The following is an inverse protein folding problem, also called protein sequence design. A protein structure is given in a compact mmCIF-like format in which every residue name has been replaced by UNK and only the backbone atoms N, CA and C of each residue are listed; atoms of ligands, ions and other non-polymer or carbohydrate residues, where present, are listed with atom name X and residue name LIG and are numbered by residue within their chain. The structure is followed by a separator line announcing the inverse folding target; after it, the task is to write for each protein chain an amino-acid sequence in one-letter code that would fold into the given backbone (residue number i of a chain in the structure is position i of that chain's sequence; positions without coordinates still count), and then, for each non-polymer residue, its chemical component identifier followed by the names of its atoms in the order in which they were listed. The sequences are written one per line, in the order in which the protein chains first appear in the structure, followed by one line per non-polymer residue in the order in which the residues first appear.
data_IF_872597918985
#
_entry.id   IF_872597918985
#
_cell.length_a   1.000
_cell.length_b   1.000
_cell.length_c   1.000
_cell.angle_alpha   90.00
_cell.angle_beta   90.00
_cell.angle_gamma   90.00
#
_symmetry.space_group_name_H-M   'P 1'
#
loop_
_entity.id
_entity.type
_entity.pdbx_description
1 polymer ?
#
# COMPACT_ATOMS: atom_id res chain seq x y z
N UNK A 1 9.92 -15.85 3.24
CA UNK A 1 8.57 -16.92 3.06
C UNK A 1 8.32 -16.80 1.69
N UNK A 2 7.97 -17.67 0.69
CA UNK A 2 7.88 -17.17 -0.74
C UNK A 2 6.30 -16.63 -0.57
N UNK A 3 6.58 -15.68 -1.69
CA UNK A 3 5.17 -14.43 -1.95
C UNK A 3 4.40 -15.77 -2.77
N UNK A 4 3.31 -15.54 -2.53
CA UNK A 4 2.14 -16.32 -2.95
C UNK A 4 1.90 -15.71 -4.20
N UNK A 5 1.33 -16.78 -5.37
CA UNK A 5 0.93 -16.41 -6.64
C UNK A 5 0.19 -16.10 -6.76
N UNK A 6 -0.09 -15.02 -7.03
CA UNK A 6 -1.93 -14.20 -7.03
C UNK A 6 -2.14 -14.24 -8.80
N UNK A 7 -1.43 -14.78 -9.55
CA UNK A 7 -1.77 -14.95 -11.14
C UNK A 7 -3.01 -16.13 -11.71
N UNK A 8 -3.37 -16.59 -10.55
CA UNK A 8 -4.25 -17.46 -10.86
C UNK A 8 -5.71 -17.48 -9.70
N UNK A 9 -6.98 -17.57 -9.95
CA UNK A 9 -7.91 -17.46 -9.16
C UNK A 9 -8.19 -18.13 -7.68
N UNK A 10 -7.55 -17.65 -6.55
CA UNK A 10 -7.72 -18.28 -5.44
C UNK A 10 -9.04 -18.15 -4.45
N UNK A 11 -9.72 -19.08 -3.85
CA UNK A 11 -10.54 -18.60 -2.42
C UNK A 11 -9.28 -17.75 -1.31
N UNK A 12 -9.73 -16.30 -0.83
CA UNK A 12 -8.85 -15.76 -0.11
C UNK A 12 -9.78 -15.74 1.05
N UNK A 13 -9.54 -16.27 2.40
CA UNK A 13 -10.47 -15.48 3.19
C UNK A 13 -10.11 -13.91 4.07
N UNK A 14 -10.33 -12.88 4.68
CA UNK A 14 -9.58 -11.90 5.04
C UNK A 14 -10.09 -11.98 6.62
N UNK A 15 -8.88 -12.17 7.71
CA UNK A 15 -9.77 -11.83 8.82
C UNK A 15 -9.26 -10.75 9.34
N UNK A 16 -10.61 -9.90 9.94
CA UNK A 16 -10.61 -8.10 10.19
C UNK A 16 -10.87 -7.69 8.84
N UNK A 17 -11.72 -8.04 8.11
CA UNK A 17 -12.12 -7.08 7.26
C UNK A 17 -12.67 -5.72 7.24
N UNK A 18 -13.12 -5.56 7.80
CA UNK A 18 -13.52 -4.25 8.26
C UNK A 18 -12.62 -3.52 8.52
N UNK A 19 -11.70 -3.29 8.79
CA UNK A 19 -10.50 -2.25 8.87
C UNK A 19 -10.55 -1.65 7.42
N UNK A 20 -10.05 -0.09 7.44
CA UNK A 20 -10.23 0.14 6.00
C UNK A 20 -8.71 -0.37 5.34
N UNK A 21 -7.79 -0.73 5.39
CA UNK A 21 -6.55 -1.20 4.70
C UNK A 21 -6.85 -2.51 4.57
N UNK A 22 -7.73 -3.43 5.23
CA UNK A 22 -7.85 -4.98 4.77
C UNK A 22 -9.22 -4.84 3.49
N UNK A 23 -10.01 -3.91 4.28
CA UNK A 23 -11.23 -3.64 3.14
C UNK A 23 -10.70 -3.23 2.25
N UNK A 24 -9.47 -2.91 1.89
CA UNK A 24 -8.96 -2.42 0.47
C UNK A 24 -7.94 -3.47 -0.12
N UNK A 25 -7.66 -4.39 0.40
CA UNK A 25 -7.03 -5.42 -0.02
C UNK A 25 -8.30 -6.32 -0.60
N UNK A 26 -9.02 -6.25 0.14
CA UNK A 26 -10.35 -7.34 -0.19
C UNK A 26 -11.12 -7.01 -1.64
N UNK A 27 -11.22 -5.68 -1.38
CA UNK A 27 -11.75 -4.77 -3.09
C UNK A 27 -10.91 -5.24 -4.00
N UNK A 28 -9.15 -5.41 -3.98
CA UNK A 28 -8.73 -5.45 -5.22
C UNK A 28 -8.39 -6.72 -5.36
N UNK A 29 -8.39 -7.69 -4.54
CA UNK A 29 -8.38 -9.31 -4.82
C UNK A 29 -9.44 -10.05 -5.33
N UNK A 30 -10.75 -9.26 -5.14
CA UNK A 30 -12.16 -9.68 -5.47
C UNK A 30 -12.11 -8.92 -6.95
N UNK A 31 -11.64 -7.98 -7.29
CA UNK A 31 -11.49 -7.28 -8.91
C UNK A 31 -10.48 -7.91 -9.58
N UNK A 32 -9.18 -8.71 -9.28
CA UNK A 32 -8.29 -9.56 -9.53
C UNK A 32 -8.89 -10.44 -10.16
N UNK A 33 -10.24 -10.84 -10.01
CA UNK A 33 -10.65 -12.11 -10.21
C UNK A 33 -10.29 -13.13 -9.13
N UNK A 34 -10.24 -13.11 -7.43
CA UNK A 34 -10.50 -14.06 -6.71
C UNK A 34 -11.78 -14.51 -6.05
N UNK A 35 -11.98 -15.60 -5.60
CA UNK A 35 -12.99 -15.38 -4.60
C UNK A 35 -12.66 -14.90 -3.47
N UNK A 36 -13.39 -13.84 -2.78
CA UNK A 36 -12.83 -13.46 -1.40
C UNK A 36 -14.28 -14.04 -0.42
N UNK A 37 -13.79 -13.97 0.42
CA UNK A 37 -14.19 -13.77 1.91
C UNK A 37 -13.83 -13.45 2.94
N UNK A 38 -14.44 -13.25 4.03
CA UNK A 38 -13.58 -12.48 5.32
C UNK A 38 -14.73 -12.44 6.93
N UNK A 39 -13.85 -12.42 7.86
CA UNK A 39 -15.14 -11.98 8.52
C UNK A 39 -14.23 -10.73 9.47
N UNK A 40 -14.85 -9.71 10.67
CA UNK A 40 -14.81 -8.89 11.45
C UNK A 40 -15.49 -9.24 12.73
N UNK A 41 -15.07 -8.65 13.68
CA UNK A 41 -15.97 -8.35 15.08
C UNK A 41 -17.10 -7.55 14.98
N UNK A 42 -16.98 -6.56 14.06
CA UNK A 42 -17.99 -5.55 14.07
C UNK A 42 -18.22 -5.46 12.84
N UNK A 43 -19.78 -5.53 12.36
CA UNK A 43 -20.42 -4.76 11.38
C UNK A 43 -20.41 -3.38 11.10
N UNK A 44 -19.78 -2.60 9.84
CA UNK A 44 -19.52 -1.38 9.71
C UNK A 44 -19.28 -1.29 8.03
N UNK A 45 -19.00 0.41 7.92
CA UNK A 45 -19.26 0.61 6.49
C UNK A 45 -18.59 0.03 5.97
N UNK A 46 -17.60 -0.37 6.10
CA UNK A 46 -15.87 -1.41 4.94
C UNK A 46 -17.00 -2.83 4.50
N UNK A 47 -17.63 -3.81 5.80
CA UNK A 47 -18.08 -4.81 5.93
C UNK A 47 -19.30 -4.80 5.17
N UNK A 48 -20.37 -3.45 5.01
CA UNK A 48 -21.44 -3.24 4.16
C UNK A 48 -20.96 -2.86 2.66
N UNK A 49 -19.82 -2.23 2.74
CA UNK A 49 -19.58 -2.07 1.21
C UNK A 49 -18.79 -3.21 0.94
N UNK A 50 -18.64 -4.29 1.41
CA UNK A 50 -17.87 -5.49 0.58
C UNK A 50 -18.80 -6.22 0.44
N UNK A 51 -19.89 -6.55 1.26
CA UNK A 51 -20.93 -7.48 0.80
C UNK A 51 -21.82 -6.70 -0.34
N UNK A 52 -21.87 -5.74 -0.93
CA UNK A 52 -22.53 -4.84 -1.72
C UNK A 52 -21.51 -5.15 -2.95
N UNK A 53 -20.27 -5.34 -2.64
CA UNK A 53 -19.27 -5.85 -3.83
C UNK A 53 -19.74 -7.13 -3.94
N UNK A 54 -20.67 -8.18 -3.45
CA UNK A 54 -20.59 -9.39 -3.80
C UNK A 54 -19.66 -10.66 -2.68
N UNK A 55 -18.98 -9.99 -2.28
CA UNK A 55 -18.30 -10.87 -0.59
C UNK A 55 -19.11 -11.03 0.29
N UNK A 56 -19.11 -12.97 0.38
CA UNK A 56 -19.35 -12.96 1.83
C UNK A 56 -18.65 -12.88 2.98
N UNK A 57 -18.85 -11.52 3.99
CA UNK A 57 -18.35 -11.35 5.21
C UNK A 57 -18.99 -11.22 6.28
N UNK A 58 -18.57 -12.15 7.27
CA UNK A 58 -19.35 -12.78 8.58
C UNK A 58 -18.97 -11.55 9.54
N UNK A 59 -19.80 -11.76 10.59
CA UNK A 59 -19.54 -10.74 11.66
C UNK A 59 -19.51 -11.77 13.15
N UNK A 60 -18.41 -11.48 13.75
CA UNK A 60 -17.67 -12.69 14.52
C UNK A 60 -16.18 -13.35 13.75
N UNK A 61 -16.02 -14.08 14.67
CA UNK A 61 -15.11 -14.92 13.99
C UNK A 61 -15.32 -16.34 14.53
N UNK A 62 -15.31 -17.35 13.52
CA UNK A 62 -15.37 -18.62 13.96
C UNK A 62 -14.74 -19.72 12.62
N UNK A 63 -14.39 -20.72 12.97
CA UNK A 63 -13.81 -21.48 12.41
C UNK A 63 -14.22 -21.88 11.16
N UNK A 64 -15.23 -21.95 11.16
CA UNK A 64 -16.79 -22.08 10.18
C UNK A 64 -16.35 -21.04 8.92
N UNK A 65 -15.91 -20.22 9.06
CA UNK A 65 -15.88 -18.80 8.11
C UNK A 65 -15.25 -19.46 7.15
N UNK A 66 -13.92 -19.82 7.77
CA UNK A 66 -12.76 -20.58 6.76
C UNK A 66 -13.55 -21.09 5.16
N UNK A 67 -14.24 -21.69 5.45
CA UNK A 67 -15.05 -22.66 4.01
C UNK A 67 -13.98 -23.57 3.52
N UNK A 68 -13.87 -23.64 2.12
CA UNK A 68 -12.84 -23.76 1.67
C UNK A 68 -11.76 -23.03 1.57
N UNK A 69 -11.37 -21.86 2.04
CA UNK A 69 -10.02 -21.26 1.48
C UNK A 69 -8.87 -22.00 1.22
N UNK A 70 -8.02 -21.33 0.08
CA UNK A 70 -6.89 -21.58 -0.12
C UNK A 70 -5.70 -21.00 0.67
N UNK A 71 -6.31 -19.61 1.22
CA UNK A 71 -5.28 -18.99 1.68
C UNK A 71 -6.02 -17.89 2.95
N UNK A 72 -5.20 -17.50 3.79
CA UNK A 72 -6.28 -16.88 4.86
C UNK A 72 -5.22 -15.68 5.33
N UNK A 73 -5.65 -14.25 4.81
CA UNK A 73 -4.68 -13.21 5.12
C UNK A 73 -5.36 -12.13 6.56
N UNK A 74 -4.75 -11.92 7.31
CA UNK A 74 -4.76 -11.52 8.63
C UNK A 74 -4.43 -9.53 8.84
N UNK A 75 -5.03 -9.07 9.05
CA UNK A 75 -4.56 -8.27 9.82
C UNK A 75 -3.93 -7.98 10.97
N UNK A 76 -2.96 -6.64 10.99
CA UNK A 76 -2.15 -6.98 12.09
C UNK A 76 -2.57 -6.85 13.74
N UNK A 77 -3.86 -6.28 14.00
CA UNK A 77 -4.47 -6.88 15.20
C UNK A 77 -5.34 -8.31 15.90
N UNK A 78 -5.19 -9.00 14.59
CA UNK A 78 -5.64 -10.31 15.26
C UNK A 78 -4.29 -11.25 15.50
N UNK A 79 -5.09 -11.30 16.50
CA UNK A 79 -3.94 -12.59 17.35
C UNK A 79 -4.20 -14.01 17.17
N UNK A 80 -2.63 -14.60 17.45
CA UNK A 80 -2.92 -16.24 16.75
C UNK A 80 -3.64 -17.05 17.89
N UNK A 81 -4.31 -16.43 18.72
CA UNK A 81 -5.36 -16.93 19.08
C UNK A 81 -6.79 -17.04 18.51
N UNK A 82 -7.29 -16.40 17.89
CA UNK A 82 -8.23 -16.34 16.71
C UNK A 82 -8.91 -17.46 16.28
N UNK A 83 -9.78 -18.00 16.09
CA UNK A 83 -10.53 -19.59 16.04
C UNK A 83 -9.84 -19.45 14.45
N UNK A 84 -10.35 -18.91 13.84
CA UNK A 84 -9.87 -18.93 12.48
C UNK A 84 -8.45 -18.82 11.54
N UNK A 85 -7.51 -18.20 12.68
CA UNK A 85 -6.29 -18.28 12.38
C UNK A 85 -5.64 -19.90 12.74
N UNK A 86 -6.24 -20.08 13.97
CA UNK A 86 -6.19 -21.61 14.42
C UNK A 86 -6.39 -22.97 13.59
N UNK A 87 -7.55 -22.77 12.73
CA UNK A 87 -8.45 -23.55 12.09
C UNK A 87 -7.41 -23.38 10.71
N UNK A 88 -7.03 -22.54 10.29
CA UNK A 88 -6.43 -22.42 9.24
C UNK A 88 -5.03 -22.95 9.42
N UNK A 89 -4.22 -22.53 10.85
CA UNK A 89 -2.56 -23.57 10.50
C UNK A 89 -3.14 -24.99 10.77
N UNK A 90 -4.26 -25.43 11.85
CA UNK A 90 -4.56 -26.68 11.58
C UNK A 90 -4.85 -27.80 10.27
N UNK A 91 -5.31 -27.17 9.42
CA UNK A 91 -5.73 -27.26 8.09
C UNK A 91 -4.80 -27.27 7.23
N UNK A 92 -3.25 -26.92 7.29
CA UNK A 92 -2.43 -26.40 6.77
C UNK A 92 -2.45 -25.02 5.96
N UNK A 93 -3.64 -24.02 6.01
CA UNK A 93 -3.70 -23.37 4.91
C UNK A 93 -2.76 -22.09 5.08
N UNK A 94 -2.23 -21.30 4.15
CA UNK A 94 -0.99 -20.40 4.83
C UNK A 94 -2.01 -19.05 5.18
N UNK A 95 -0.99 -18.80 6.44
CA UNK A 95 -1.78 -17.43 6.62
C UNK A 95 -0.83 -16.77 6.64
N UNK A 96 -1.48 -15.40 6.10
CA UNK A 96 -0.25 -13.89 5.38
C UNK A 96 -0.62 -12.97 6.41
N UNK A 97 -0.14 -12.47 6.56
CA UNK A 97 0.07 -11.02 7.40
C UNK A 97 -0.12 -9.60 6.32
N UNK A 98 -1.17 -8.52 6.45
CA UNK A 98 -1.02 -7.69 5.57
C UNK A 98 0.84 -7.29 5.03
N UNK A 99 1.75 -7.21 5.68
CA UNK A 99 2.74 -7.31 4.72
C UNK A 99 3.47 -8.30 4.03
N UNK A 100 2.78 -9.19 4.30
CA UNK A 100 2.87 -10.40 2.98
C UNK A 100 1.99 -10.83 1.75
N UNK A 101 0.70 -9.79 2.00
CA UNK A 101 -0.06 -9.94 0.85
C UNK A 101 0.09 -8.76 -0.13
N UNK A 102 0.35 -7.61 0.85
CA UNK A 102 0.93 -6.09 -0.52
C UNK A 102 1.93 -6.62 -1.27
N UNK A 103 2.74 -7.14 -0.68
CA UNK A 103 4.03 -7.46 -1.67
C UNK A 103 3.69 -8.36 -3.13
N UNK A 104 2.34 -9.43 -2.54
CA UNK A 104 1.95 -10.46 -3.69
C UNK A 104 0.74 -9.64 -4.56
N UNK A 105 0.05 -8.98 -4.07
CA UNK A 105 -1.30 -7.31 -5.17
C UNK A 105 0.46 -7.28 -6.19
N UNK A 106 1.35 -6.53 -5.21
CA UNK A 106 2.43 -5.41 -5.81
C UNK A 106 2.63 -6.19 -7.33
N UNK A 107 3.21 -7.46 -6.78
CA UNK A 107 4.07 -8.42 -8.28
C UNK A 107 3.35 -8.45 -8.89
N UNK A 108 2.12 -8.33 -9.36
CA UNK A 108 1.15 -8.81 -10.62
C UNK A 108 1.48 -7.77 -11.34
N UNK A 109 1.46 -6.29 -11.20
CA UNK A 109 1.83 -5.01 -11.74
C UNK A 109 3.04 -4.55 -11.51
N UNK A 110 3.86 -3.20 -12.15
CA UNK A 110 4.81 -2.43 -12.41
C UNK A 110 4.57 -1.65 -11.13
N UNK A 111 4.94 -1.48 -10.15
CA UNK A 111 5.05 -1.04 -9.22
C UNK A 111 5.60 0.38 -8.79
N UNK A 112 5.00 1.31 -8.49
CA UNK A 112 5.24 3.18 -8.13
C UNK A 112 4.87 3.01 -6.72
N UNK A 113 5.82 2.44 -5.57
CA UNK A 113 5.99 3.19 -4.16
C UNK A 113 6.04 4.39 -3.74
N UNK A 114 5.24 4.96 -3.20
CA UNK A 114 5.25 6.08 -2.43
C UNK A 114 5.26 5.95 -0.94
N UNK A 115 6.93 6.26 -0.61
CA UNK A 115 7.12 6.15 0.74
C UNK A 115 7.55 7.48 1.12
N UNK A 116 7.86 7.68 2.56
CA UNK A 116 8.31 8.83 3.29
C UNK A 116 7.98 9.03 4.54
N UNK A 117 8.16 9.93 5.61
CA UNK A 117 7.18 9.91 7.02
C UNK A 117 6.28 10.76 6.81
N UNK A 118 5.71 11.47 5.80
CA UNK A 118 4.84 12.56 5.58
C UNK A 118 4.15 12.62 3.78
N UNK A 119 3.26 12.85 3.64
CA UNK A 119 2.71 13.13 2.46
C UNK A 119 2.66 12.08 1.43
N UNK A 120 2.81 10.62 1.67
CA UNK A 120 2.34 9.84 1.13
C UNK A 120 1.28 9.50 0.54
N UNK A 121 -0.13 9.69 1.15
CA UNK A 121 -1.10 9.56 0.68
C UNK A 121 -1.65 10.81 -0.15
N UNK A 122 -1.31 12.03 0.10
CA UNK A 122 -1.41 13.13 -1.07
C UNK A 122 -0.59 13.24 -2.37
N UNK A 123 0.22 12.09 -1.82
CA UNK A 123 1.08 12.19 -3.63
C UNK A 123 0.74 10.89 -3.91
N UNK A 124 0.48 10.01 -3.64
CA UNK A 124 0.34 8.78 -3.79
C UNK A 124 -1.74 8.98 -5.33
N UNK A 125 -2.49 9.95 -4.00
CA UNK A 125 -3.83 10.09 -4.58
C UNK A 125 -3.46 11.42 -6.07
N UNK A 126 -2.70 12.33 -5.85
CA UNK A 126 -2.33 13.05 -6.99
C UNK A 126 -2.16 12.39 -7.96
N UNK A 127 -0.90 11.44 -8.00
CA UNK A 127 -0.19 10.57 -8.82
C UNK A 127 -1.38 10.11 -9.49
N UNK A 128 -2.05 9.20 -8.79
CA UNK A 128 -3.22 8.32 -9.37
C UNK A 128 -4.26 9.06 -10.47
N UNK A 129 -4.82 9.85 -9.89
CA UNK A 129 -5.40 11.32 -10.61
C UNK A 129 -5.08 11.79 -11.49
N UNK A 130 -3.85 11.81 -11.87
CA UNK A 130 -2.49 12.35 -12.70
C UNK A 130 -2.77 11.18 -14.07
N UNK A 131 -2.22 10.11 -13.72
CA UNK A 131 -2.62 8.70 -14.36
C UNK A 131 -3.82 8.78 -14.97
N UNK A 132 -4.79 8.83 -14.19
CA UNK A 132 -6.18 8.22 -15.12
C UNK A 132 -6.52 9.48 -16.00
N UNK A 133 -6.18 11.08 -15.82
CA UNK A 133 -6.85 11.86 -17.01
C UNK A 133 -4.98 11.51 -17.71
N UNK A 134 -4.16 11.15 -17.74
CA UNK A 134 -3.36 10.48 -18.85
C UNK A 134 -4.20 9.03 -19.19
N UNK A 135 -5.13 8.78 -19.43
CA UNK A 135 -5.61 7.31 -19.76
C UNK A 135 -4.71 6.26 -19.53
N UNK A 136 -3.92 5.94 -18.46
CA UNK A 136 -2.83 5.39 -18.16
C UNK A 136 -3.57 4.14 -17.41
N UNK A 137 -4.71 4.35 -16.72
CA UNK A 137 -6.08 3.67 -16.13
C UNK A 137 -5.36 2.72 -14.60
N UNK A 138 -4.14 3.21 -14.24
CA UNK A 138 -3.62 2.39 -13.04
C UNK A 138 -4.75 1.93 -11.75
N UNK A 139 -4.04 0.70 -11.06
CA UNK A 139 -4.73 0.06 -10.12
C UNK A 139 -4.17 1.04 -8.71
N UNK A 140 -4.62 0.93 -7.95
CA UNK A 140 -3.89 1.66 -6.78
C UNK A 140 -4.52 0.91 -5.38
N UNK A 141 -3.75 1.49 -4.19
CA UNK A 141 -4.19 1.32 -2.65
C UNK A 141 -3.64 2.41 -2.04
N UNK A 142 -4.63 3.15 -1.80
CA UNK A 142 -3.87 4.54 -1.06
C UNK A 142 -4.84 4.33 -0.02
N UNK A 143 -3.95 5.07 1.48
CA UNK A 143 -4.12 4.85 3.08
C UNK A 143 -5.64 6.01 3.46
N UNK A 144 -5.97 6.26 1.74
CA UNK A 144 -7.49 7.24 1.92
C UNK A 144 -8.05 6.79 1.06
N UNK A 145 -9.50 8.15 0.82
CA UNK A 145 -10.19 7.82 -0.56
C UNK A 145 -9.46 9.34 -1.13
N UNK A 146 -9.65 8.66 -2.56
CA UNK A 146 -9.76 9.77 -3.16
C UNK A 146 -10.66 9.74 -3.81
N UNK A 147 -11.12 11.44 -3.23
CA UNK A 147 -12.55 11.97 -3.55
C UNK A 147 -13.20 11.84 -5.31
N UNK A 148 -12.47 12.32 -6.00
CA UNK A 148 -13.02 11.95 -7.46
C UNK A 148 -13.11 10.75 -7.70
N UNK A 149 -12.48 9.71 -7.12
CA UNK A 149 -12.67 8.32 -7.77
C UNK A 149 -13.81 7.74 -6.97
N UNK A 150 -14.00 7.86 -5.49
CA UNK A 150 -14.68 7.49 -4.26
C UNK A 150 -14.47 6.71 -3.75
N UNK A 151 -13.05 6.36 -3.94
CA UNK A 151 -12.08 4.69 -3.34
C UNK A 151 -10.75 5.09 -3.20
N UNK A 152 -10.53 4.64 -2.15
CA UNK A 152 -8.84 4.23 -1.68
C UNK A 152 -7.91 3.27 -2.48
N UNK A 153 -9.07 2.83 -2.86
CA UNK A 153 -8.29 1.49 -3.96
C UNK A 153 -8.99 0.71 -5.37
N UNK A 154 -8.30 0.66 -6.00
CA UNK A 154 -8.96 0.13 -7.53
C UNK A 154 -8.12 -0.51 -8.31
N UNK A 155 -8.42 -1.51 -9.07
CA UNK A 155 -7.44 -2.41 -9.43
C UNK A 155 -8.52 -2.66 -11.32
N UNK A 156 -7.53 -1.63 -11.83
CA UNK A 156 -7.98 -1.89 -13.17
C UNK A 156 -7.13 -2.47 -14.20
N UNK A 157 -7.12 -2.13 -15.53
CA UNK A 157 -6.62 -2.53 -16.70
C UNK A 157 -5.05 -2.11 -16.67
N UNK A 158 -4.56 -1.09 -16.37
CA UNK A 158 -3.47 -0.44 -16.91
C UNK A 158 -2.21 -1.17 -16.18
N UNK A 159 -1.07 -1.16 -16.44
CA UNK A 159 0.19 -1.80 -16.23
C UNK A 159 0.64 -1.64 -14.87
N UNK A 160 0.18 0.28 -13.97
CA UNK A 160 0.84 0.20 -13.03
C UNK A 160 -0.21 -0.15 -12.20
N UNK A 161 0.90 -0.08 -10.36
CA UNK A 161 -0.05 -0.11 -9.27
C UNK A 161 0.68 0.80 -8.44
N UNK A 162 0.09 2.18 -7.87
CA UNK A 162 0.42 2.94 -7.13
C UNK A 162 0.46 2.63 -5.79
N UNK A 163 1.32 2.71 -4.69
CA UNK A 163 0.71 1.64 -3.16
C UNK A 163 1.19 2.49 -2.36
N UNK A 164 1.53 2.87 -1.66
CA UNK A 164 1.48 3.50 0.10
C UNK A 164 2.48 2.46 0.52
N UNK A 165 4.14 2.77 0.60
CA UNK A 165 5.38 2.13 1.39
C UNK A 165 5.17 2.94 2.99
N UNK A 166 4.57 1.87 3.64
CA UNK A 166 4.88 2.05 5.29
C UNK A 166 5.89 1.75 5.36
N UNK A 167 6.71 2.68 6.31
CA UNK A 167 8.01 2.59 6.87
C UNK A 167 7.89 2.29 8.12
N UNK A 168 6.89 2.41 8.48
CA UNK A 168 6.70 2.11 10.42
C UNK A 168 6.86 0.85 10.30
N UNK A 169 6.39 -0.15 9.91
CA UNK A 169 6.37 -1.87 9.60
C UNK A 169 7.85 -2.18 9.18
N UNK A 170 8.21 -1.07 8.13
CA UNK A 170 9.13 -1.92 6.84
C UNK A 170 8.76 -2.28 5.86
N UNK A 171 7.22 -2.74 5.86
CA UNK A 171 6.44 -3.38 4.61
C UNK A 171 6.73 -2.29 3.24
N UNK A 172 7.44 -1.34 3.03
CA UNK A 172 7.98 -0.91 1.66
C UNK A 172 8.82 -1.78 0.99
N UNK A 173 10.12 -2.64 2.27
CA UNK A 173 11.36 -2.82 1.30
C UNK A 173 10.65 -4.03 0.51
N UNK A 174 9.20 -4.69 0.55
CA UNK A 174 9.08 -5.98 0.31
C UNK A 174 8.18 -5.68 -0.99
N UNK A 175 7.63 -3.89 -1.22
CA UNK A 175 6.47 -3.80 -2.53
C UNK A 175 7.26 -4.38 -3.95
N UNK A 176 8.27 -4.49 -3.75
CA UNK A 176 8.53 -4.69 -5.28
C UNK A 176 9.01 -3.16 -6.35
N UNK A 177 8.94 -1.89 -5.97
CA UNK A 177 9.12 -0.88 -6.33
C UNK A 177 9.96 -0.66 -7.82
N UNK A 178 9.38 -0.52 -9.19
CA UNK A 178 9.99 0.00 -10.08
C UNK A 178 10.28 1.40 -10.32
N UNK A 179 9.57 2.20 -9.37
CA UNK A 179 9.35 3.65 -9.14
C UNK A 179 9.44 3.56 -8.06
N UNK A 180 10.26 3.64 -6.84
CA UNK A 180 10.24 4.67 -5.81
C UNK A 180 10.22 6.27 -6.07
N UNK A 181 9.34 6.91 -5.19
CA UNK A 181 9.19 8.12 -4.52
C UNK A 181 8.71 8.06 -3.45
N UNK A 182 10.48 9.15 -2.92
CA UNK A 182 10.37 9.50 -1.45
C UNK A 182 10.13 11.06 -1.67
N UNK A 183 9.39 10.90 -0.50
CA UNK A 183 8.23 12.03 0.07
C UNK A 183 9.24 13.23 0.91
N UNK A 184 9.90 12.79 1.94
CA UNK A 184 10.58 13.39 3.05
C UNK A 184 10.90 11.63 3.82
N UNK A 185 12.07 12.14 4.29
CA UNK A 185 12.79 11.08 5.74
C UNK A 185 12.59 12.08 7.25
N UNK A 186 11.94 11.78 7.35
CA UNK A 186 12.08 12.68 9.44
C UNK A 186 12.54 11.28 10.69
N UNK A 187 12.79 11.61 11.09
CA UNK A 187 12.97 10.65 12.18
C UNK A 187 11.91 10.08 13.55
N UNK A 188 11.31 9.41 12.73
CA UNK A 188 9.90 9.50 13.35
C UNK A 188 9.69 7.48 12.88
N UNK A 189 8.38 6.97 14.17
CA UNK A 189 8.12 5.58 14.20
C UNK A 189 9.58 5.24 14.43
N UNK A 190 10.23 5.53 14.94
CA UNK A 190 11.75 4.56 15.37
C UNK A 190 11.66 3.27 16.31
N UNK A 191 9.93 2.89 16.39
CA UNK A 191 10.24 1.64 17.44
C UNK A 191 10.75 0.57 16.65
N UNK A 192 10.55 0.24 14.92
CA UNK A 192 10.67 -0.69 14.42
C UNK A 192 12.72 -0.63 13.60
N UNK A 193 13.01 0.56 14.14
CA UNK A 193 14.40 0.74 13.52
C UNK A 193 15.55 0.82 15.27
N UNK A 194 14.85 0.01 16.18
CA UNK A 194 16.07 0.34 17.26
C UNK A 194 15.83 1.56 18.36
N UNK A 195 14.96 2.37 18.04
CA UNK A 195 15.00 4.37 17.98
C UNK A 195 16.38 4.34 17.66
N UNK A 196 16.97 4.28 16.34
CA UNK A 196 18.01 4.29 15.84
C UNK A 196 17.46 5.17 14.37
N UNK A 197 17.91 6.41 14.51
CA UNK A 197 17.55 7.27 13.34
C UNK A 197 18.45 6.62 11.59
N UNK A 198 19.54 6.01 12.02
CA UNK A 198 20.87 5.44 10.88
C UNK A 198 20.10 4.46 10.23
N UNK A 199 19.45 3.59 11.30
CA UNK A 199 18.37 2.38 10.69
C UNK A 199 17.46 2.42 9.41
N UNK A 200 16.71 3.66 10.15
CA UNK A 200 15.76 4.30 8.99
C UNK A 200 16.00 4.49 7.62
N UNK A 201 17.40 5.61 7.74
CA UNK A 201 18.13 6.20 6.71
C UNK A 201 18.65 4.71 5.87
N UNK A 202 18.98 4.00 6.70
CA UNK A 202 20.09 2.32 5.85
C UNK A 202 18.86 1.75 5.16
N UNK A 203 17.48 1.78 5.97
CA UNK A 203 16.48 1.19 5.21
C UNK A 203 15.63 1.56 4.30
N UNK A 204 15.67 3.24 4.47
CA UNK A 204 15.57 3.82 2.67
C UNK A 204 15.91 3.61 1.37
N UNK A 205 17.67 3.70 2.11
CA UNK A 205 18.86 3.45 1.25
C UNK A 205 18.22 2.08 0.32
N UNK A 206 18.36 0.85 1.22
CA UNK A 206 17.97 -0.46 0.39
C UNK A 206 16.63 -0.44 0.21
N UNK A 207 15.68 0.29 -0.13
CA UNK A 207 14.41 0.45 -0.89
C UNK A 207 14.73 0.89 -2.09
N UNK A 208 15.35 2.30 -1.96
CA UNK A 208 15.69 3.26 -3.42
C UNK A 208 16.88 2.42 -3.94
N UNK A 209 17.68 1.66 -3.32
CA UNK A 209 18.59 0.84 -4.23
C UNK A 209 17.87 -0.46 -5.27
N UNK A 210 16.94 -0.68 -4.46
CA UNK A 210 16.29 -1.78 -5.41
C UNK A 210 15.42 -1.42 -6.32
N UNK A 211 15.07 -0.02 -6.30
CA UNK A 211 14.06 0.31 -8.00
C UNK A 211 15.11 0.71 -8.62
N UNK A 212 14.52 0.46 -10.18
CA UNK A 212 15.00 1.00 -11.41
C UNK A 212 14.69 2.59 -11.42
N UNK A 213 13.83 3.36 -10.96
CA UNK A 213 13.49 4.91 -11.04
C UNK A 213 13.75 5.22 -9.57
N UNK A 214 14.24 6.28 -9.49
CA UNK A 214 14.13 7.04 -7.88
C UNK A 214 13.78 8.77 -8.43
N UNK A 215 13.03 8.96 -7.53
CA UNK A 215 12.11 10.65 -7.10
C UNK A 215 12.21 11.04 -6.36
N UNK A 216 12.67 12.03 -5.91
CA UNK A 216 13.37 12.24 -4.62
C UNK A 216 12.67 13.59 -4.67
N UNK A 217 12.08 14.37 -3.74
CA UNK A 217 12.08 15.78 -2.90
C UNK A 217 13.28 16.63 -2.81
N UNK A 218 13.51 17.43 -3.46
CA UNK A 218 14.91 18.38 -3.07
C UNK A 218 14.39 19.47 -2.14
N UNK A 219 13.36 19.53 -1.54
CA UNK A 219 13.10 20.19 -0.33
C UNK A 219 12.90 19.82 0.59
N UNK A 220 13.31 18.41 1.05
CA UNK A 220 13.82 17.91 2.05
C UNK A 220 14.92 17.54 2.65
N UNK A 221 15.55 17.51 3.77
CA UNK A 221 16.85 17.07 3.71
C UNK A 221 16.98 16.02 3.75
N UNK A 222 16.38 15.35 4.19
CA UNK A 222 16.48 13.46 4.46
C UNK A 222 16.32 12.62 2.86
N UNK A 223 15.08 13.16 2.53
CA UNK A 223 15.29 13.09 0.84
C UNK A 223 16.38 12.93 0.08
N UNK A 224 17.04 14.90 0.33
CA UNK A 224 18.59 14.79 0.07
C UNK A 224 19.82 14.25 -0.15
N UNK A 225 19.67 13.45 1.49
CA UNK A 225 20.61 12.82 1.92
C UNK A 225 20.76 11.38 0.92
N UNK A 226 19.71 11.13 0.97
CA UNK A 226 19.23 9.78 0.09
C UNK A 226 19.90 9.96 -1.22
N UNK A 227 19.10 10.83 -2.20
CA UNK A 227 19.86 11.48 -3.25
C UNK A 227 21.33 11.24 -3.64
N UNK A 228 22.41 11.63 -2.44
CA UNK A 228 23.52 11.81 -2.59
C UNK A 228 23.67 10.25 -2.57
N UNK A 229 23.49 9.54 -1.82
CA UNK A 229 23.75 8.51 -1.60
C UNK A 229 23.01 7.79 -2.49
N UNK A 230 22.46 7.79 -3.36
CA UNK A 230 21.86 6.92 -4.64
C UNK A 230 21.07 7.32 -5.52
N UNK A 231 22.29 8.08 -6.31
CA UNK A 231 21.07 9.40 -7.28
C UNK A 231 19.82 8.48 -8.24
N UNK A 232 19.32 10.03 -8.26
CA UNK A 232 17.84 9.27 -8.93
C UNK A 232 17.33 10.97 -9.62
N UNK A 233 15.98 11.13 -9.57
CA UNK A 233 15.55 12.38 -10.20
C UNK A 233 15.06 12.62 -8.86
N UNK A 234 14.65 14.54 -9.18
CA UNK A 234 14.91 15.49 -8.07
C UNK A 234 13.61 16.92 -8.44
N UNK A 235 12.70 16.37 -7.38
CA UNK A 235 11.37 17.84 -7.70
C UNK A 235 11.53 18.43 -6.41
N UNK A 236 10.69 19.70 -6.74
CA UNK A 236 10.68 20.42 -5.57
C UNK A 236 10.42 22.12 -6.35
N UNK A 237 10.75 23.14 -5.11
CA UNK A 237 10.76 24.22 -5.25
C UNK A 237 12.26 24.61 -5.13
N UNK A 238 13.32 24.05 -4.35
CA UNK A 238 14.74 24.05 -4.85
C UNK A 238 15.29 24.31 -6.07
N UNK A 239 16.25 25.07 -6.28
CA UNK A 239 16.91 25.49 -7.17
C UNK A 239 17.56 24.62 -7.97
N UNK A 240 18.24 23.60 -7.17
CA UNK A 240 19.08 22.11 -7.99
C UNK A 240 17.89 21.05 -8.00
N UNK A 241 16.60 21.40 -8.23
CA UNK A 241 15.77 20.28 -8.53
C UNK A 241 15.48 20.34 -10.38
N UNK A 242 15.68 18.87 -10.51
CA UNK A 242 15.65 18.52 -11.68
C UNK A 242 14.24 18.93 -12.45
N UNK A 243 13.47 18.74 -11.76
CA UNK A 243 11.77 19.40 -11.96
C UNK A 243 11.33 20.54 -10.87
N UNK A 244 11.35 21.79 -11.45
CA UNK A 244 11.61 22.37 -10.18
C UNK A 244 9.80 23.25 -10.52
N UNK A 245 9.07 23.56 -9.69
CA UNK A 245 8.13 24.33 -9.57
C UNK A 245 8.88 25.55 -9.33
N UNK A 246 7.82 26.37 -10.21
CA UNK A 246 8.01 27.99 -9.97
C UNK A 246 6.52 28.69 -10.38
N UNK A 247 7.14 29.83 -10.07
CA UNK A 247 5.27 30.72 -9.66
C UNK A 247 4.00 30.60 -9.25
N UNK A 248 4.46 29.74 -8.05
CA UNK A 248 3.90 28.92 -7.09
C UNK A 248 2.92 30.14 -6.69
N UNK A 249 1.38 30.05 -7.09
CA UNK A 249 0.33 30.83 -6.59
C UNK A 249 -0.65 29.39 -5.13
N UNK A 250 -1.04 29.84 -4.34
CA UNK A 250 -1.83 29.42 -3.12
C UNK A 250 -2.87 30.30 -3.17
N UNK A 251 -4.10 29.41 -3.26
CA UNK A 251 -5.32 29.89 -3.45
C UNK A 251 -6.52 29.69 -1.68
N UNK A 252 -7.28 29.49 -1.81
CA UNK A 252 -7.89 28.91 -0.37
C UNK A 252 -8.28 27.25 -0.02
N UNK A 253 -8.36 26.73 -1.51
CA UNK A 253 -8.31 25.35 -2.04
C UNK A 253 -7.96 24.96 -3.46
N UNK A 254 -6.59 25.33 -3.41
CA UNK A 254 -5.66 25.10 -4.92
C UNK A 254 -4.37 25.63 -4.70
N UNK A 255 -3.70 24.93 -5.35
CA UNK A 255 -2.50 25.59 -6.04
C UNK A 255 -2.45 25.41 -7.48
N UNK A 256 -1.95 26.60 -8.09
CA UNK A 256 -1.06 26.89 -9.67
C UNK A 256 0.70 27.27 -9.53
N UNK A 257 0.94 26.46 -10.48
CA UNK A 257 2.74 26.63 -10.76
C UNK A 257 3.04 26.06 -11.88
N UNK A 258 4.26 26.46 -12.23
CA UNK A 258 4.42 26.35 -13.89
C UNK A 258 5.65 25.79 -13.67
#
# INVERSE_FOLDING_TARGET
MMIPDLSEARRIHLVGAGGAGMGAIADVLHRMGHTVTGSDLKDGPVVERLRVAGMEIHVGHDAANLGSADLVAISTAIPERNPEVRAANERQIPVLRRSDILPAISAERRSIVVAGTHGKTTTSSMLAMAMVEADLDPSFIIGGDVNEIGSGAVWADGEWFIIEGDESDRTFLSLGAEIAIVTNVEPDHLETYDNDPEQLMEAFVEFVEAATTRIYCADDPGAMQLARAVPGITYGTAEHADYRMVDIETGRASVTFT
#
